data_IF_504610363753
#
_entry.id   IF_504610363753
#
_cell.length_a   1.000
_cell.length_b   1.000
_cell.length_c   1.000
_cell.angle_alpha   90.00
_cell.angle_beta   90.00
_cell.angle_gamma   90.00
#
_symmetry.space_group_name_H-M   'P 1'
#
loop_
_entity.id
_entity.type
_entity.pdbx_description
1 polymer ?
#
# COMPACT_ATOMS: atom_id res chain seq x y z
N UNK A 1 8.71 -20.26 11.34
CA UNK A 1 7.52 -20.26 10.75
C UNK A 1 7.77 -18.77 9.89
N UNK A 2 7.79 -18.75 8.21
CA UNK A 2 8.06 -17.83 7.60
C UNK A 2 6.60 -17.49 7.50
N UNK A 3 6.10 -16.02 7.99
CA UNK A 3 4.99 -15.46 7.06
C UNK A 3 5.40 -15.17 6.35
N UNK A 4 4.87 -15.97 4.78
CA UNK A 4 4.95 -15.51 3.73
C UNK A 4 4.73 -14.03 3.90
N UNK A 5 5.52 -13.36 3.18
CA UNK A 5 5.09 -11.54 2.85
C UNK A 5 4.92 -11.32 1.34
N UNK A 6 3.21 -11.70 1.62
CA UNK A 6 2.28 -11.15 0.32
C UNK A 6 2.77 -9.84 0.50
N UNK A 7 3.86 -9.70 -0.35
CA UNK A 7 3.80 -8.03 -1.14
C UNK A 7 2.95 -7.23 -1.86
N UNK A 8 1.69 -6.84 -1.32
CA UNK A 8 0.58 -6.55 -2.15
C UNK A 8 1.18 -5.00 -2.77
N UNK A 9 1.20 -4.78 -4.18
CA UNK A 9 1.60 -3.91 -4.75
C UNK A 9 -0.04 -3.08 -5.14
N UNK A 10 -0.42 -1.78 -4.71
CA UNK A 10 -1.17 -1.04 -5.64
C UNK A 10 -0.81 0.01 -6.47
N UNK A 11 -0.97 -0.46 -7.81
CA UNK A 11 -0.25 0.34 -8.11
C UNK A 11 -1.85 1.67 -8.60
N UNK A 12 -1.22 2.84 -8.80
CA UNK A 12 -2.16 4.16 -8.60
C UNK A 12 -4.33 3.76 -9.35
N UNK A 13 -5.40 5.03 -8.83
CA UNK A 13 -6.00 4.88 -9.46
C UNK A 13 -6.78 5.33 -10.76
N UNK A 14 -5.25 5.93 -11.08
CA UNK A 14 -4.97 6.91 -12.48
C UNK A 14 -4.24 6.01 -13.44
N UNK A 15 -3.68 4.36 -13.18
CA UNK A 15 -2.59 3.67 -13.65
C UNK A 15 -3.77 2.76 -14.83
N UNK A 16 -4.37 3.46 -15.62
CA UNK A 16 -4.69 2.65 -17.02
C UNK A 16 -4.07 1.22 -17.59
N UNK A 17 -4.11 0.30 -16.11
CA UNK A 17 -4.09 -1.36 -16.58
C UNK A 17 -5.31 -1.71 -17.46
N UNK A 18 -4.74 -2.64 -18.62
CA UNK A 18 -6.03 -2.55 -19.44
C UNK A 18 -7.39 -3.06 -18.52
N UNK A 19 -8.74 -2.68 -18.86
CA UNK A 19 -9.56 -3.05 -18.69
C UNK A 19 -9.84 -4.73 -17.82
N UNK A 20 -10.09 -4.41 -16.77
CA UNK A 20 -10.61 -5.39 -15.91
C UNK A 20 -9.05 -6.15 -14.92
N UNK A 21 -8.11 -5.28 -14.82
CA UNK A 21 -6.43 -6.09 -14.21
C UNK A 21 -7.06 -5.62 -12.86
N UNK A 22 -7.30 -6.49 -11.83
CA UNK A 22 -7.16 -6.26 -10.46
C UNK A 22 -6.13 -5.00 -9.86
N UNK A 23 -6.77 -3.79 -9.29
CA UNK A 23 -5.99 -3.17 -9.13
C UNK A 23 -4.67 -3.20 -7.76
N UNK A 24 -4.62 -4.38 -7.24
CA UNK A 24 -3.83 -5.05 -6.18
C UNK A 24 -3.27 -6.06 -6.65
N UNK A 25 -1.83 -6.40 -6.89
CA UNK A 25 -0.90 -7.17 -7.11
C UNK A 25 -0.08 -7.94 -6.14
N UNK A 26 -0.29 -9.47 -6.45
CA UNK A 26 0.16 -10.42 -5.09
C UNK A 26 1.13 -10.31 -5.83
N UNK A 27 2.83 -10.21 -5.42
CA UNK A 27 4.10 -10.39 -6.24
C UNK A 27 4.89 -11.99 -5.90
N UNK A 28 5.10 -12.59 -6.58
CA UNK A 28 5.71 -13.80 -6.43
C UNK A 28 6.94 -13.97 -5.63
N UNK A 29 7.21 -15.07 -4.95
CA UNK A 29 8.77 -14.86 -4.15
C UNK A 29 9.85 -14.36 -5.04
N UNK A 30 10.52 -13.82 -4.33
CA UNK A 30 12.14 -13.17 -5.11
C UNK A 30 11.52 -12.03 -6.13
N UNK A 31 9.81 -11.43 -6.50
CA UNK A 31 10.01 -10.56 -7.47
C UNK A 31 9.86 -9.35 -6.05
N UNK A 32 10.34 -8.13 -6.47
CA UNK A 32 10.37 -7.02 -5.72
C UNK A 32 9.52 -5.74 -6.52
N UNK A 33 9.20 -4.96 -5.97
CA UNK A 33 8.55 -3.56 -6.14
C UNK A 33 8.71 -2.90 -7.51
N UNK A 34 10.39 -3.05 -7.68
CA UNK A 34 11.38 -2.46 -9.07
C UNK A 34 10.62 -3.18 -10.19
N UNK A 35 10.52 -4.49 -10.24
CA UNK A 35 10.15 -5.29 -11.20
C UNK A 35 9.05 -4.72 -11.30
N UNK A 36 7.62 -4.44 -10.83
CA UNK A 36 6.08 -3.59 -11.28
C UNK A 36 6.42 -2.52 -11.88
N UNK A 37 7.14 -2.03 -11.28
CA UNK A 37 7.48 -0.35 -12.20
C UNK A 37 8.41 -0.74 -13.27
N UNK A 38 9.19 -1.39 -13.50
CA UNK A 38 9.63 -1.88 -15.10
C UNK A 38 8.83 -2.15 -15.86
N UNK A 39 7.36 -3.55 -14.97
CA UNK A 39 6.93 -4.19 -16.09
C UNK A 39 5.56 -3.05 -16.28
N UNK A 40 5.19 -2.00 -15.63
CA UNK A 40 4.55 -0.78 -15.99
C UNK A 40 4.62 -0.37 -17.25
N UNK A 41 6.27 0.99 -16.44
CA UNK A 41 7.21 1.74 -17.50
C UNK A 41 7.63 1.05 -18.81
N UNK A 42 7.35 0.02 -19.18
CA UNK A 42 7.76 -0.74 -20.65
C UNK A 42 6.50 -1.68 -21.07
N UNK A 43 4.99 -1.38 -20.12
CA UNK A 43 4.21 -2.27 -21.11
C UNK A 43 3.49 -1.32 -22.24
N UNK A 44 4.07 0.09 -22.36
CA UNK A 44 3.40 1.06 -23.53
C UNK A 44 2.35 1.58 -23.24
N UNK A 45 1.45 0.91 -21.86
CA UNK A 45 -0.05 1.64 -21.77
C UNK A 45 -0.19 2.23 -20.90
N UNK A 46 0.69 2.69 -20.08
CA UNK A 46 0.71 3.59 -18.78
C UNK A 46 1.87 4.54 -19.11
N UNK A 47 1.20 5.86 -19.70
CA UNK A 47 2.25 7.09 -20.40
C UNK A 47 2.64 7.72 -19.43
N UNK A 48 1.69 8.11 -18.51
CA UNK A 48 1.73 9.21 -17.33
C UNK A 48 2.62 8.77 -16.00
N UNK A 49 2.43 9.52 -15.11
CA UNK A 49 3.46 9.30 -13.78
C UNK A 49 2.20 8.53 -13.01
N UNK A 50 2.94 7.39 -12.73
CA UNK A 50 2.36 6.44 -11.63
C UNK A 50 2.99 6.03 -10.13
N UNK A 51 2.19 6.00 -9.35
CA UNK A 51 2.92 5.21 -8.48
C UNK A 51 2.78 4.08 -7.81
N UNK A 52 3.38 3.25 -7.23
CA UNK A 52 3.60 1.89 -6.50
C UNK A 52 3.54 2.05 -5.00
N UNK A 53 2.42 1.61 -4.35
CA UNK A 53 1.59 1.68 -3.39
C UNK A 53 2.05 -0.39 -2.63
N UNK A 54 3.63 0.04 -1.85
CA UNK A 54 3.95 -1.60 -0.82
C UNK A 54 3.16 -2.04 0.43
N UNK A 55 1.68 -2.49 0.42
CA UNK A 55 1.01 -2.79 1.23
C UNK A 55 1.74 -3.41 2.29
N UNK A 56 2.72 -4.36 1.84
CA UNK A 56 3.31 -5.33 2.80
C UNK A 56 4.63 -4.66 3.51
N UNK A 57 4.66 -3.22 3.27
CA UNK A 57 5.64 -2.29 3.89
C UNK A 57 4.68 -1.54 5.14
N UNK A 58 3.53 -1.60 4.90
CA UNK A 58 2.52 -0.69 5.69
C UNK A 58 2.32 -1.84 6.81
N UNK A 59 2.43 -2.82 6.59
CA UNK A 59 2.19 -4.15 7.59
C UNK A 59 3.14 -4.15 8.25
N UNK A 60 4.20 -3.88 7.53
CA UNK A 60 5.75 -4.22 8.41
C UNK A 60 6.01 -3.35 9.56
N UNK A 61 5.13 -1.76 8.67
CA UNK A 61 5.60 -0.68 9.56
C UNK A 61 4.99 -0.67 11.29
N UNK A 62 3.45 -0.90 10.39
CA UNK A 62 2.78 -1.07 11.91
C UNK A 62 2.79 -2.51 12.50
N UNK A 63 3.16 -3.38 12.28
CA UNK A 63 4.03 -4.68 13.05
C UNK A 63 5.44 -4.21 13.94
N UNK A 64 6.00 -3.53 13.60
CA UNK A 64 7.06 -2.70 13.94
C UNK A 64 7.00 -1.74 15.12
N UNK A 65 6.21 -1.00 14.69
CA UNK A 65 5.07 -0.16 15.67
C UNK A 65 4.80 -0.16 16.77
N UNK A 66 3.84 -1.95 16.95
CA UNK A 66 3.75 -2.50 17.39
C UNK A 66 4.24 -2.84 18.51
N UNK A 67 5.27 -3.96 18.40
CA UNK A 67 6.27 -4.49 18.42
C UNK A 67 7.12 -3.22 19.44
N UNK A 68 7.69 -1.80 18.84
CA UNK A 68 8.71 -1.06 19.37
C UNK A 68 8.18 -0.22 20.46
N UNK A 69 6.62 -0.21 20.56
CA UNK A 69 6.02 1.23 21.26
C UNK A 69 4.56 0.06 21.77
N UNK A 70 4.61 -0.91 22.33
CA UNK A 70 3.74 -1.90 22.83
C UNK A 70 2.52 -1.10 23.78
N UNK A 71 2.99 -0.08 24.43
CA UNK A 71 1.69 1.02 25.46
C UNK A 71 1.25 2.83 24.63
N UNK A 72 1.79 2.62 23.46
CA UNK A 72 1.83 3.62 22.46
C UNK A 72 0.47 3.13 21.24
N UNK A 73 -0.92 3.50 21.08
CA UNK A 73 -1.78 3.47 20.43
C UNK A 73 -1.21 4.23 18.80
N UNK A 74 -1.21 3.03 17.67
CA UNK A 74 -1.07 3.93 16.43
C UNK A 74 -2.42 4.77 16.32
N UNK A 75 -1.89 6.38 16.18
CA UNK A 75 -3.15 7.09 15.17
C UNK A 75 -2.80 7.67 13.81
N UNK A 76 -3.22 7.21 12.84
CA UNK A 76 -2.07 7.51 11.67
C UNK A 76 -2.66 8.99 11.17
N UNK A 77 -2.00 10.10 11.04
CA UNK A 77 -2.51 11.39 10.58
C UNK A 77 -2.94 11.25 8.75
N UNK A 78 -3.99 10.95 8.49
CA UNK A 78 -4.82 11.05 7.38
C UNK A 78 -4.39 11.80 6.16
N UNK A 79 -4.18 13.23 6.12
CA UNK A 79 -3.32 14.15 5.64
C UNK A 79 -2.44 13.76 4.99
N UNK A 80 -1.33 12.50 5.84
CA UNK A 80 -0.13 12.18 4.94
C UNK A 80 -0.23 11.63 3.96
N UNK A 81 -1.46 10.62 3.48
CA UNK A 81 -1.63 9.81 2.73
C UNK A 81 -3.56 9.51 2.94
N UNK A 82 -4.20 9.87 1.85
CA UNK A 82 -5.80 9.58 2.38
C UNK A 82 -5.61 8.45 1.27
N UNK A 83 -5.41 8.06 0.60
CA UNK A 83 -5.26 6.37 -0.28
C UNK A 83 -6.32 5.43 0.65
N UNK A 84 -7.25 5.02 -0.06
CA UNK A 84 -8.01 4.24 0.76
C UNK A 84 -7.19 3.10 0.86
N UNK A 85 -6.59 2.46 -0.31
CA UNK A 85 -5.69 1.09 0.16
C UNK A 85 -4.86 1.66 1.31
N UNK A 86 -4.33 2.38 1.54
CA UNK A 86 -3.41 2.58 2.99
C UNK A 86 -4.65 2.84 4.27
N UNK A 87 -5.55 3.33 4.19
CA UNK A 87 -6.23 3.51 5.21
C UNK A 87 -6.79 2.18 5.55
N UNK A 88 -8.04 1.70 4.46
CA UNK A 88 -8.22 0.34 4.60
C UNK A 88 -7.29 -1.02 5.24
N UNK A 89 -5.98 -0.81 5.08
CA UNK A 89 -5.25 -1.42 5.85
C UNK A 89 -4.86 -1.28 7.10
N UNK A 90 -4.43 -0.32 7.44
CA UNK A 90 -4.33 -0.22 8.89
C UNK A 90 -5.37 -0.06 9.15
N UNK A 91 -6.83 -0.36 9.09
CA UNK A 91 -8.02 -0.10 10.03
C UNK A 91 -7.88 -1.69 10.22
N UNK A 92 -7.61 -2.57 9.16
CA UNK A 92 -8.06 -3.80 9.46
C UNK A 92 -6.61 -4.14 10.03
N UNK A 93 -5.80 -3.41 10.34
CA UNK A 93 -4.32 -3.91 11.20
C UNK A 93 -5.14 -3.41 12.91
N UNK A 94 -6.21 -2.88 13.22
CA UNK A 94 -6.86 -2.04 14.46
C UNK A 94 -5.81 -0.53 14.40
N UNK A 95 -5.61 -0.04 13.57
CA UNK A 95 -5.05 1.16 13.95
C UNK A 95 -5.94 2.28 14.02
N UNK A 96 -5.95 3.40 14.69
CA UNK A 96 -7.11 4.82 14.91
C UNK A 96 -6.45 5.90 13.53
N UNK A 97 -7.07 6.84 13.51
CA UNK A 97 -6.82 7.78 12.84
C UNK A 97 -6.71 8.88 13.38
N UNK A 98 -6.26 10.31 12.83
CA UNK A 98 -5.79 11.51 13.33
C UNK A 98 -6.56 12.42 11.92
N UNK A 99 -7.76 12.67 12.21
CA UNK A 99 -8.45 13.66 10.97
C UNK A 99 -8.44 14.95 11.24
N UNK A 100 -7.72 15.57 10.49
CA UNK A 100 -7.55 17.12 10.84
C UNK A 100 -8.63 18.04 10.09
N UNK A 101 -9.67 17.17 9.60
CA UNK A 101 -10.86 17.91 8.63
C UNK A 101 -12.00 17.32 8.74
N UNK A 102 -13.13 18.00 7.85
CA UNK A 102 -14.59 16.87 7.45
C UNK A 102 -14.19 16.61 6.47
N UNK A 103 -14.62 15.43 5.06
CA UNK A 103 -14.35 15.23 4.23
C UNK A 103 -15.07 16.51 3.38
N UNK A 104 -14.80 17.33 2.43
CA UNK A 104 -15.29 17.89 1.84
C UNK A 104 -15.89 17.38 0.74
#
# INVERSE_FOLDING_TARGET
>A
MKPEMLSMVDASADCQLADGAPKIHVLEPGKENWDVIRDVAHSGVQEEAFYVLDVGDIIRKHKEWKLKMPRVAPFYAVKCNDNRTVLETLSSLGASFDCASKAT
#
